data_IF_342942441609
#
_entry.id   IF_342942441609
#
_cell.length_a   1.000
_cell.length_b   1.000
_cell.length_c   1.000
_cell.angle_alpha   90.00
_cell.angle_beta   90.00
_cell.angle_gamma   90.00
#
_symmetry.space_group_name_H-M   'P 1'
#
loop_
_entity.id
_entity.type
_entity.pdbx_description
1 polymer ?
#
# COMPACT_ATOMS: atom_id res chain seq x y z
N UNK A 1 0.02 -4.62 -14.32
CA UNK A 1 -1.25 -4.06 -14.58
C UNK A 1 -1.63 -3.61 -12.62
N UNK A 2 -1.63 -4.69 -12.10
CA UNK A 2 -1.70 -4.59 -10.29
C UNK A 2 -1.14 -3.46 -9.90
N UNK A 3 0.22 -3.37 -9.92
CA UNK A 3 0.83 -2.10 -9.56
C UNK A 3 0.14 -0.59 -10.30
N UNK A 4 -0.39 -0.74 -11.45
CA UNK A 4 -1.18 0.72 -12.11
C UNK A 4 -2.23 0.69 -11.34
N UNK A 5 -3.02 -0.32 -11.01
CA UNK A 5 -4.26 -0.05 -10.35
C UNK A 5 -4.65 0.56 -9.02
N UNK A 6 -3.22 -0.44 -8.10
CA UNK A 6 -2.90 0.12 -6.65
C UNK A 6 -2.64 1.18 -6.92
N UNK A 7 -1.45 1.83 -7.56
CA UNK A 7 -1.28 2.96 -7.33
C UNK A 7 -1.86 4.27 -7.44
N UNK A 8 -3.12 3.63 -8.91
CA UNK A 8 -4.40 5.18 -8.87
C UNK A 8 -4.61 5.37 -8.20
N UNK A 9 -5.50 3.82 -7.20
CA UNK A 9 -5.88 3.76 -6.10
C UNK A 9 -5.15 4.44 -4.68
N UNK A 10 -4.01 4.39 -4.92
CA UNK A 10 -3.52 5.33 -3.24
C UNK A 10 -3.57 6.50 -3.83
N UNK A 11 -2.93 6.66 -5.14
CA UNK A 11 -3.41 8.29 -5.42
C UNK A 11 -4.83 9.13 -5.25
N UNK A 12 -5.35 8.27 -5.28
CA UNK A 12 -7.14 8.98 -5.15
C UNK A 12 -6.82 9.08 -3.46
N UNK A 13 -7.28 8.02 -3.20
CA UNK A 13 -7.24 8.26 -1.90
C UNK A 13 -7.01 9.37 -0.89
N UNK A 14 -5.48 9.41 -1.26
CA UNK A 14 -4.32 10.52 -1.46
C UNK A 14 -4.89 11.70 -1.59
N UNK A 15 -5.62 11.95 -2.96
CA UNK A 15 -5.70 13.47 -3.33
C UNK A 15 -7.36 13.28 -2.35
N UNK A 16 -8.49 12.69 -2.44
CA UNK A 16 -9.08 12.73 -1.82
C UNK A 16 -9.24 13.02 0.02
N UNK A 17 -7.75 12.46 0.41
CA UNK A 17 -7.35 12.78 2.08
C UNK A 17 -7.44 14.46 2.08
N UNK A 18 -6.16 15.01 1.29
CA UNK A 18 -6.20 15.95 0.97
C UNK A 18 -6.95 17.01 0.53
N UNK A 19 -7.75 16.87 -0.46
CA UNK A 19 -9.30 17.55 -0.69
C UNK A 19 -9.76 17.45 0.61
N UNK A 20 -10.33 16.73 1.29
CA UNK A 20 -10.90 16.45 2.46
C UNK A 20 -10.74 17.45 3.72
N UNK A 21 -9.25 17.83 3.65
CA UNK A 21 -8.63 18.60 4.78
C UNK A 21 -8.49 20.26 4.15
N UNK A 22 -8.90 20.14 2.29
CA UNK A 22 -8.90 21.69 1.99
C UNK A 22 -10.66 22.10 1.97
N UNK A 23 -11.02 20.80 2.04
CA UNK A 23 -12.56 21.15 1.87
C UNK A 23 -13.60 21.47 2.99
N UNK A 24 -13.77 22.70 3.27
CA UNK A 24 -15.00 22.97 4.00
C UNK A 24 -16.28 22.73 3.54
N UNK A 25 -16.53 21.65 2.58
CA UNK A 25 -17.75 20.96 2.47
C UNK A 25 -18.39 19.97 3.05
N UNK A 26 -19.14 19.33 3.85
CA UNK A 26 -19.31 18.46 4.69
C UNK A 26 -19.43 17.44 3.99
N UNK A 27 -20.18 17.79 2.11
CA UNK A 27 -20.25 16.49 0.96
C UNK A 27 -19.19 15.59 0.79
N UNK A 28 -17.97 16.21 0.58
CA UNK A 28 -16.49 16.03 0.14
C UNK A 28 -15.91 15.44 1.63
N UNK A 29 -15.98 15.48 2.90
CA UNK A 29 -15.63 15.00 4.07
C UNK A 29 -16.09 13.50 4.21
N UNK A 30 -17.80 13.34 4.03
CA UNK A 30 -18.17 12.65 4.13
C UNK A 30 -17.90 11.28 2.66
N UNK A 31 -18.06 11.56 1.40
CA UNK A 31 -17.32 10.50 0.69
C UNK A 31 -15.97 10.17 1.22
N UNK A 32 -15.13 10.76 1.78
CA UNK A 32 -13.87 10.40 2.40
C UNK A 32 -14.04 9.66 3.41
N UNK A 33 -14.50 10.07 4.48
CA UNK A 33 -15.24 8.90 5.33
C UNK A 33 -15.80 7.65 5.11
N UNK A 34 -16.79 7.73 3.92
CA UNK A 34 -17.27 6.07 3.72
C UNK A 34 -16.41 5.81 2.90
N UNK A 35 -15.30 6.45 1.91
CA UNK A 35 -14.40 5.35 1.14
C UNK A 35 -13.53 4.69 2.48
N UNK A 36 -13.09 5.21 3.58
CA UNK A 36 -12.32 4.77 4.42
C UNK A 36 -13.33 3.17 5.43
N UNK A 37 -14.28 3.99 5.39
CA UNK A 37 -15.15 2.65 6.18
C UNK A 37 -15.73 1.25 5.07
N UNK A 38 -15.54 1.66 3.78
CA UNK A 38 -15.65 0.55 3.07
C UNK A 38 -14.07 -0.39 2.77
N UNK A 39 -13.17 0.66 2.31
CA UNK A 39 -11.88 0.09 2.97
C UNK A 39 -11.42 -0.65 3.81
N UNK A 40 -12.09 -0.29 5.05
CA UNK A 40 -12.10 -1.36 6.13
C UNK A 40 -12.69 -2.40 6.24
N UNK A 41 -13.78 -2.54 5.98
CA UNK A 41 -14.55 -3.62 5.54
C UNK A 41 -14.28 -4.45 4.51
N UNK A 42 -13.48 -4.26 3.15
CA UNK A 42 -12.81 -4.92 2.57
C UNK A 42 -11.55 -5.58 3.06
N UNK A 43 -10.70 -4.70 3.79
CA UNK A 43 -9.18 -5.00 4.27
C UNK A 43 -9.38 -6.17 5.73
N UNK A 44 -10.97 -5.88 6.23
CA UNK A 44 -11.03 -6.89 7.07
C UNK A 44 -11.45 -8.63 6.28
N UNK A 45 -12.42 -8.11 5.60
CA UNK A 45 -12.67 -9.42 4.42
C UNK A 45 -11.30 -10.39 3.98
N UNK A 46 -10.71 -9.23 3.16
CA UNK A 46 -9.54 -9.67 2.27
C UNK A 46 -8.30 -10.28 3.51
N UNK A 47 -8.14 -9.96 4.57
CA UNK A 47 -7.80 -10.83 5.87
C UNK A 47 -8.25 -11.50 6.30
N UNK A 48 -9.16 -12.30 6.62
CA UNK A 48 -9.80 -13.33 6.95
C UNK A 48 -9.83 -14.17 5.68
N UNK A 49 -9.96 -13.86 4.66
CA UNK A 49 -10.34 -15.16 3.65
C UNK A 49 -8.41 -14.95 3.26
N UNK A 50 -7.33 -14.16 3.35
CA UNK A 50 -6.29 -14.64 3.18
C UNK A 50 -5.41 -15.93 4.65
N UNK A 51 -6.18 -15.18 5.60
CA UNK A 51 -5.82 -16.14 6.67
C UNK A 51 -6.23 -17.85 6.63
N UNK A 52 -7.81 -17.69 6.25
CA UNK A 52 -8.26 -19.04 5.74
C UNK A 52 -7.77 -19.87 4.67
N UNK A 53 -7.19 -19.24 3.74
CA UNK A 53 -6.80 -19.54 2.36
C UNK A 53 -5.18 -19.47 2.22
N UNK A 54 -4.44 -19.10 3.55
CA UNK A 54 -3.01 -18.97 3.51
C UNK A 54 -2.34 -19.78 2.55
N UNK A 55 -2.66 -20.69 2.21
CA UNK A 55 -2.04 -21.85 0.97
C UNK A 55 -2.30 -21.28 -0.45
N UNK A 56 -3.63 -20.86 -0.51
CA UNK A 56 -3.76 -20.48 -2.01
C UNK A 56 -3.25 -19.32 -2.56
N UNK A 57 -3.12 -18.26 -1.22
CA UNK A 57 -1.90 -16.90 -1.07
C UNK A 57 -1.10 -17.41 -1.54
N UNK A 58 -0.02 -17.93 -0.38
CA UNK A 58 1.18 -18.08 -0.42
C UNK A 58 1.72 -18.83 -2.07
N UNK A 59 0.86 -19.94 -2.40
CA UNK A 59 1.29 -20.58 -4.30
C UNK A 59 0.77 -19.50 -4.96
N UNK A 60 -0.24 -18.23 -5.28
CA UNK A 60 -0.06 -17.57 -6.40
C UNK A 60 1.11 -16.60 -6.26
N UNK A 61 1.67 -16.18 -5.22
CA UNK A 61 2.87 -15.31 -4.74
C UNK A 61 3.78 -15.79 -5.46
N UNK A 62 4.50 -17.59 -4.46
CA UNK A 62 4.76 -17.80 -5.50
C UNK A 62 5.38 -18.15 -7.20
N UNK A 63 3.86 -18.10 -7.96
CA UNK A 63 4.11 -18.60 -9.46
C UNK A 63 4.41 -16.99 -9.65
N UNK A 64 3.96 -16.15 -9.12
CA UNK A 64 4.28 -14.50 -9.68
C UNK A 64 5.69 -14.28 -9.31
N UNK A 65 6.16 -14.74 -8.17
CA UNK A 65 7.90 -15.12 -8.00
C UNK A 65 8.80 -15.64 -8.95
N UNK A 66 8.32 -16.66 -9.06
CA UNK A 66 8.60 -17.97 -10.34
C UNK A 66 8.76 -17.06 -11.44
N UNK A 67 7.35 -16.59 -11.63
CA UNK A 67 7.30 -16.11 -12.87
C UNK A 67 8.68 -14.82 -13.16
N UNK A 68 8.36 -14.15 -12.59
CA UNK A 68 9.92 -12.68 -12.05
C UNK A 68 11.09 -13.44 -12.47
N UNK A 69 11.27 -14.11 -11.86
CA UNK A 69 12.33 -14.95 -11.62
C UNK A 69 12.88 -15.31 -12.74
N UNK A 70 12.11 -16.42 -13.63
CA UNK A 70 12.44 -16.92 -14.37
C UNK A 70 12.46 -15.69 -15.93
N UNK A 71 12.62 -15.02 -15.62
CA UNK A 71 12.25 -13.71 -16.90
C UNK A 71 13.85 -13.37 -17.31
N UNK A 72 14.46 -13.22 -17.91
CA UNK A 72 15.87 -12.64 -18.12
C UNK A 72 15.93 -11.10 -17.86
N UNK A 73 17.08 -11.12 -16.75
CA UNK A 73 17.31 -9.39 -16.57
C UNK A 73 17.20 -8.37 -17.79
N UNK A 74 17.78 -8.34 -18.89
CA UNK A 74 17.18 -7.91 -20.13
C UNK A 74 16.25 -7.49 -20.48
N UNK A 75 14.76 -8.44 -20.47
CA UNK A 75 13.71 -9.15 -20.34
C UNK A 75 12.53 -7.70 -19.33
N UNK A 76 13.41 -7.97 -18.22
CA UNK A 76 12.58 -7.55 -16.99
C UNK A 76 12.99 -6.10 -16.95
N UNK A 77 11.41 -5.54 -16.72
CA UNK A 77 11.77 -3.88 -16.62
C UNK A 77 12.14 -3.19 -15.56
N UNK A 78 12.60 -2.31 -15.16
CA UNK A 78 13.09 -1.44 -13.69
C UNK A 78 12.17 -1.98 -12.72
N UNK A 79 11.02 -1.80 -12.54
CA UNK A 79 9.93 -2.21 -11.67
C UNK A 79 9.93 -3.83 -11.26
N UNK A 80 9.90 -4.99 -12.42
CA UNK A 80 10.09 -5.83 -12.34
C UNK A 80 11.39 -6.49 -11.23
N UNK A 81 12.31 -5.97 -11.15
CA UNK A 81 13.82 -6.04 -10.71
C UNK A 81 13.52 -5.31 -9.51
N UNK A 82 13.26 -4.33 -9.23
CA UNK A 82 13.05 -3.69 -8.20
C UNK A 82 12.18 -4.35 -7.20
N UNK A 83 10.62 -4.84 -7.63
CA UNK A 83 10.14 -5.83 -6.96
C UNK A 83 10.43 -7.12 -6.21
N UNK A 84 11.55 -7.62 -7.04
CA UNK A 84 12.26 -9.09 -7.05
C UNK A 84 13.49 -8.74 -6.14
N UNK A 85 14.00 -7.35 -6.06
CA UNK A 85 14.80 -7.22 -4.79
C UNK A 85 14.23 -6.92 -3.91
N UNK A 86 13.15 -6.37 -3.64
CA UNK A 86 12.89 -6.19 -2.21
C UNK A 86 12.04 -7.27 -1.56
N UNK A 87 11.36 -7.94 -2.54
CA UNK A 87 11.12 -9.34 -2.07
C UNK A 87 11.97 -9.82 -1.44
N UNK A 88 13.08 -10.72 -2.35
CA UNK A 88 14.93 -11.03 -1.61
C UNK A 88 14.70 -10.50 -0.14
N UNK A 89 14.87 -9.31 -0.14
CA UNK A 89 15.43 -8.35 0.99
C UNK A 89 14.41 -8.83 2.14
N UNK A 90 12.82 -8.92 1.92
CA UNK A 90 11.93 -8.89 2.48
C UNK A 90 11.95 -9.91 3.11
N UNK A 91 11.92 -11.06 2.76
CA UNK A 91 11.93 -12.57 3.17
C UNK A 91 13.10 -13.31 3.79
N UNK A 92 14.37 -12.02 3.18
CA UNK A 92 15.47 -12.59 3.60
C UNK A 92 16.11 -14.12 2.86
N UNK A 93 15.60 -14.37 1.61
CA UNK A 93 15.86 -15.27 0.97
C UNK A 93 16.19 -14.61 -0.48
N UNK A 94 17.16 -16.07 -1.37
CA UNK A 94 17.12 -15.76 -3.00
C UNK A 94 17.03 -16.82 -3.58
N UNK A 95 16.40 -16.74 -4.71
CA UNK A 95 16.38 -17.59 -5.61
C UNK A 95 15.42 -18.48 -5.75
N UNK A 96 15.31 -19.78 -6.61
CA UNK A 96 14.06 -20.67 -6.05
C UNK A 96 14.62 -21.94 -5.56
N UNK A 97 15.98 -22.39 -6.42
CA UNK A 97 16.54 -23.52 -5.35
C UNK A 97 17.65 -23.25 -4.11
N UNK A 98 17.66 -22.03 -4.05
CA UNK A 98 18.94 -21.49 -3.35
C UNK A 98 20.21 -21.27 -4.39
N UNK A 99 19.68 -21.31 -5.46
CA UNK A 99 20.72 -20.70 -6.66
C UNK A 99 20.81 -19.41 -7.15
N UNK A 100 21.84 -18.54 -6.69
CA UNK A 100 21.88 -17.47 -7.38
C UNK A 100 21.43 -17.31 -9.04
N UNK A 101 21.71 -18.32 -9.80
CA UNK A 101 21.56 -18.20 -11.44
C UNK A 101 21.79 -17.36 -11.65
N UNK A 102 20.67 -16.81 -13.09
CA UNK A 102 20.61 -15.74 -13.63
C UNK A 102 20.20 -14.43 -13.32
N UNK A 103 20.09 -14.11 -12.34
CA UNK A 103 19.89 -12.89 -11.61
C UNK A 103 19.64 -12.57 -10.21
N UNK A 104 21.77 -12.70 -9.79
CA UNK A 104 22.55 -12.23 -8.68
C UNK A 104 22.30 -11.02 -8.36
N UNK A 105 22.71 -9.92 -9.03
CA UNK A 105 22.22 -8.60 -8.81
C UNK A 105 20.99 -8.23 -8.24
N UNK A 106 20.10 -9.31 -8.12
CA UNK A 106 18.98 -9.01 -7.82
C UNK A 106 18.39 -9.69 -6.43
N UNK A 107 20.22 -10.10 -6.01
CA UNK A 107 19.94 -11.04 -4.15
C UNK A 107 20.53 -10.27 -3.25
N UNK A 108 20.56 -9.72 -1.82
CA UNK A 108 20.47 -9.24 -1.03
C UNK A 108 21.80 -9.38 -0.80
N UNK A 109 22.93 -7.88 -0.92
CA UNK A 109 24.75 -8.17 -0.26
C UNK A 109 24.39 -8.09 1.18
N UNK A 110 24.53 -9.14 1.98
CA UNK A 110 24.86 -8.98 3.31
C UNK A 110 24.05 -10.08 4.00
N UNK A 111 22.82 -11.21 3.47
CA UNK A 111 22.10 -11.75 4.06
C UNK A 111 22.75 -13.06 4.28
N UNK A 112 22.70 -13.58 5.76
CA UNK A 112 23.10 -14.77 6.27
C UNK A 112 23.73 -16.28 4.97
N UNK A 113 24.81 -15.66 4.62
CA UNK A 113 25.78 -16.93 4.52
C UNK A 113 25.73 -18.24 5.53
N UNK A 114 24.77 -18.24 5.99
CA UNK A 114 25.29 -20.11 6.48
C UNK A 114 25.61 -21.23 5.38
N UNK A 115 26.71 -21.19 5.15
CA UNK A 115 27.07 -22.62 4.51
C UNK A 115 27.41 -22.43 2.99
N UNK A 116 27.64 -21.15 2.14
CA UNK A 116 27.50 -20.29 1.06
C UNK A 116 26.34 -20.82 0.06
N UNK A 117 24.71 -20.60 0.80
CA UNK A 117 23.48 -21.17 -0.17
C UNK A 117 22.62 -19.95 0.67
N UNK A 118 21.97 -19.34 0.14
CA UNK A 118 20.56 -18.73 0.33
C UNK A 118 19.34 -19.61 0.29
N UNK A 119 18.67 -18.98 1.43
CA UNK A 119 17.63 -20.27 1.92
C UNK A 119 16.46 -20.02 0.75
N UNK A 120 15.76 -20.66 0.25
CA UNK A 120 14.86 -20.85 -0.87
C UNK A 120 13.42 -19.98 -0.86
N UNK A 121 13.61 -19.10 -1.55
CA UNK A 121 12.19 -18.75 -1.23
C UNK A 121 11.09 -18.77 -1.65
N UNK A 122 10.35 -19.73 -1.95
CA UNK A 122 9.71 -20.66 -2.25
C UNK A 122 9.04 -21.22 -0.80
N UNK A 123 9.81 -22.12 0.18
CA UNK A 123 9.91 -22.47 1.32
C UNK A 123 9.38 -21.63 2.60
N UNK A 124 10.59 -20.45 2.26
CA UNK A 124 10.35 -19.20 3.19
C UNK A 124 9.41 -18.91 3.53
N UNK A 125 8.36 -18.44 2.08
CA UNK A 125 7.17 -17.90 1.43
C UNK A 125 5.91 -18.41 2.44
N UNK A 126 5.83 -19.82 1.72
CA UNK A 126 5.17 -20.98 2.78
C UNK A 126 5.08 -20.61 3.76
N UNK A 127 5.96 -21.02 4.31
CA UNK A 127 6.85 -21.30 5.84
C UNK A 127 5.90 -19.52 6.72
N UNK A 128 6.38 -18.74 5.98
CA UNK A 128 5.70 -17.34 6.03
C UNK A 128 3.99 -17.65 6.58
N UNK A 129 3.92 -18.15 5.84
CA UNK A 129 2.03 -18.15 5.51
C UNK A 129 1.68 -19.00 6.64
N UNK A 130 2.08 -20.54 7.12
CA UNK A 130 1.84 -21.34 7.55
C UNK A 130 2.13 -21.40 8.92
N UNK A 131 3.48 -21.06 9.17
CA UNK A 131 3.96 -21.47 10.37
C UNK A 131 4.59 -19.44 11.26
N UNK A 132 4.17 -18.74 9.95
CA UNK A 132 4.18 -17.06 10.80
C UNK A 132 3.08 -16.48 10.45
N UNK A 133 1.60 -17.20 10.22
CA UNK A 133 0.02 -16.19 9.85
C UNK A 133 0.27 -15.10 10.84
N UNK A 134 0.50 -15.07 12.30
CA UNK A 134 0.42 -14.13 13.07
C UNK A 134 0.88 -13.19 12.35
N UNK A 135 2.10 -12.97 11.40
CA UNK A 135 2.72 -11.96 11.24
C UNK A 135 1.71 -11.31 9.51
N UNK A 136 1.14 -11.94 9.03
CA UNK A 136 0.14 -11.54 8.22
C UNK A 136 -0.97 -10.92 8.74
N UNK A 137 -1.78 -11.54 9.57
CA UNK A 137 -2.39 -10.79 10.91
C UNK A 137 -2.28 -9.49 11.25
N UNK A 138 -0.94 -9.46 11.32
CA UNK A 138 -0.74 -8.19 12.53
C UNK A 138 -0.14 -6.86 10.83
N UNK A 139 0.06 -7.64 9.87
CA UNK A 139 0.07 -6.66 8.54
C UNK A 139 -1.60 -6.13 8.65
N UNK A 140 -2.22 -6.48 8.35
CA UNK A 140 -3.84 -6.30 8.03
C UNK A 140 -4.18 -5.56 9.06
N UNK A 141 -3.65 -5.47 10.51
CA UNK A 141 -4.50 -5.17 11.26
C UNK A 141 -3.41 -3.67 11.79
N UNK A 142 -2.51 -3.57 11.38
CA UNK A 142 -1.88 -2.75 10.86
C UNK A 142 -2.49 -1.62 10.22
N UNK A 143 -2.63 -1.89 8.79
CA UNK A 143 -3.55 -1.04 8.31
C UNK A 143 -4.78 -1.05 7.93
N UNK A 144 -5.67 -2.00 8.99
CA UNK A 144 -6.61 -1.19 10.09
C UNK A 144 -7.14 -0.02 10.46
N UNK A 145 -6.02 -0.59 11.46
CA UNK A 145 -5.43 0.95 12.64
C UNK A 145 -5.42 1.82 11.86
N UNK A 146 -4.63 2.25 10.95
CA UNK A 146 -4.18 3.78 10.60
C UNK A 146 -5.17 4.29 9.68
N UNK A 147 -5.92 3.00 8.67
CA UNK A 147 -7.51 3.57 8.27
C UNK A 147 -8.41 3.89 9.41
N UNK A 148 -8.34 3.43 10.84
CA UNK A 148 -9.36 4.10 11.53
C UNK A 148 -9.03 5.01 12.52
N UNK A 149 -7.74 5.52 12.56
CA UNK A 149 -6.92 6.22 13.29
C UNK A 149 -6.99 8.09 12.11
N UNK A 150 -7.37 7.35 10.71
CA UNK A 150 -7.43 8.71 9.27
C UNK A 150 -9.17 8.44 9.57
N UNK A 151 -9.81 7.66 9.64
CA UNK A 151 -11.41 7.76 9.96
C UNK A 151 -11.72 8.71 11.38
N UNK A 152 -10.82 8.48 12.04
CA UNK A 152 -10.97 9.11 13.62
C UNK A 152 -10.80 10.87 13.64
N UNK A 153 -9.93 10.78 13.07
CA UNK A 153 -9.80 12.51 12.32
C UNK A 153 -10.52 13.53 11.71
N UNK A 154 -11.26 12.34 10.71
CA UNK A 154 -11.98 12.77 9.84
C UNK A 154 -13.26 13.43 10.40
N UNK A 155 -13.63 12.42 11.45
CA UNK A 155 -15.04 12.85 11.80
C UNK A 155 -14.96 13.49 12.79
N UNK A 156 -13.54 13.86 13.79
CA UNK A 156 -13.71 15.23 14.44
C UNK A 156 -13.62 16.24 13.41
N UNK A 157 -12.90 16.66 12.52
CA UNK A 157 -12.91 17.34 11.55
C UNK A 157 -14.25 17.75 11.31
N UNK A 158 -14.97 16.43 10.56
CA UNK A 158 -16.51 17.27 10.30
C UNK A 158 -17.43 17.55 11.50
N UNK A 159 -17.51 17.29 12.55
CA UNK A 159 -18.10 17.71 13.87
C UNK A 159 -17.35 19.23 14.17
N UNK A 160 -16.04 19.51 14.06
CA UNK A 160 -15.91 20.99 13.81
C UNK A 160 -16.54 22.00 13.09
N UNK A 161 -16.55 21.49 11.81
CA UNK A 161 -17.05 22.10 10.98
C UNK A 161 -18.49 22.49 10.86
N UNK A 162 -19.26 21.27 11.02
CA UNK A 162 -20.69 21.21 11.57
C UNK A 162 -21.37 21.88 12.47
N UNK A 163 -20.25 22.28 13.55
CA UNK A 163 -20.41 22.87 14.81
C UNK A 163 -20.40 24.26 14.76
N UNK A 164 -19.18 24.56 14.04
CA UNK A 164 -19.28 26.28 13.42
C UNK A 164 -19.42 26.11 11.81
N UNK A 165 -20.59 26.19 11.34
CA UNK A 165 -20.97 26.51 9.72
C UNK A 165 -20.35 27.68 9.59
N UNK A 166 -19.33 27.62 8.28
CA UNK A 166 -19.05 29.83 8.13
C UNK A 166 -20.43 30.02 7.36
N UNK A 167 -20.50 31.32 8.46
CA UNK A 167 -21.46 32.53 8.63
C UNK A 167 -21.86 32.72 6.79
N UNK A 168 -23.09 33.27 6.48
CA UNK A 168 -23.29 32.73 5.19
C UNK A 168 -22.97 34.19 3.87
N UNK A 169 -21.81 35.50 5.04
CA UNK A 169 -21.23 36.23 4.20
C UNK A 169 -20.14 35.97 3.68
N UNK A 170 -18.93 34.62 4.19
CA UNK A 170 -18.18 34.63 4.29
C UNK A 170 -17.69 33.26 2.57
N UNK A 171 -18.31 33.03 2.11
CA UNK A 171 -18.62 32.00 1.33
C UNK A 171 -17.54 32.59 -0.11
N UNK A 172 -17.26 33.86 -0.19
CA UNK A 172 -16.05 34.26 -1.22
C UNK A 172 -14.32 34.06 -0.86
N UNK A 173 -14.54 34.55 0.64
CA UNK A 173 -12.65 34.05 1.13
C UNK A 173 -12.74 32.79 1.66
N UNK A 174 -13.68 31.95 2.07
CA UNK A 174 -14.15 30.20 1.90
C UNK A 174 -13.21 29.37 0.44
N UNK A 175 -13.50 30.69 -0.25
CA UNK A 175 -13.71 29.70 -1.88
C UNK A 175 -12.11 30.01 -1.85
N UNK A 176 -11.77 31.50 -1.53
CA UNK A 176 -10.06 32.11 -1.99
C UNK A 176 -9.56 30.96 -1.36
N UNK A 177 -9.41 30.60 0.15
CA UNK A 177 -9.06 29.39 0.91
C UNK A 177 -8.89 28.65 0.25
N UNK A 178 -10.27 27.72 -0.08
CA UNK A 178 -10.18 26.44 -1.01
C UNK A 178 -9.47 26.35 -2.11
N UNK A 179 -9.13 27.52 -3.10
CA UNK A 179 -8.84 27.73 -4.04
C UNK A 179 -7.34 28.10 -4.26
N UNK A 180 -6.84 28.20 -3.25
CA UNK A 180 -4.98 28.57 -2.39
C UNK A 180 -4.89 27.34 -2.31
N UNK A 181 -5.70 26.64 -1.23
CA UNK A 181 -5.27 25.29 -0.86
C UNK A 181 -5.24 23.91 -2.05
N UNK A 182 -5.84 24.14 -3.09
CA UNK A 182 -6.08 23.28 -4.29
C UNK A 182 -4.82 23.64 -4.94
N UNK A 183 -4.13 24.97 -4.97
CA UNK A 183 -3.50 25.24 -6.02
C UNK A 183 -2.13 24.76 -5.24
N UNK A 184 -1.76 24.85 -4.13
CA UNK A 184 -0.84 24.58 -3.16
C UNK A 184 -0.72 23.04 -3.21
N UNK A 185 -1.70 22.43 -3.10
CA UNK A 185 -1.79 21.16 -3.39
C UNK A 185 -1.36 20.25 -4.68
N UNK A 186 -1.90 20.94 -6.26
CA UNK A 186 -1.78 21.14 -7.36
C UNK A 186 0.19 21.04 -7.46
N UNK A 187 0.90 21.91 -6.90
CA UNK A 187 2.17 22.30 -7.17
C UNK A 187 2.74 20.92 -6.46
N UNK A 188 2.24 20.69 -5.47
CA UNK A 188 3.51 19.11 -4.19
C UNK A 188 3.14 18.45 -5.25
N UNK A 189 1.92 18.13 -5.60
CA UNK A 189 1.59 16.30 -6.60
C UNK A 189 2.57 16.94 -7.85
N UNK A 190 2.75 17.48 -8.60
CA UNK A 190 3.64 18.12 -9.76
C UNK A 190 5.19 17.92 -9.60
N UNK A 191 5.61 18.44 -8.62
CA UNK A 191 6.91 18.02 -7.35
C UNK A 191 6.86 16.80 -7.41
N UNK A 192 5.80 16.12 -6.76
CA UNK A 192 6.28 14.05 -6.65
C UNK A 192 6.17 13.56 -7.84
N UNK A 193 5.30 13.77 -8.76
CA UNK A 193 5.52 13.68 -10.25
C UNK A 193 6.48 13.44 -11.00
N UNK A 194 7.40 14.44 -10.72
CA UNK A 194 8.77 15.16 -11.15
C UNK A 194 10.08 13.97 -10.70
#
# INVERSE_FOLDING_TARGET
MTLIITGTLISLVGVLGNLGACSFKISALNLYSGLLCLLIIINIAVGVAAFVRSGQMSDELLEFHRKLYTKSPDDRSKSETMILKVLHKTFDCCGIDGSTGKSEDTCPEGISQKDGKFPNCPNVIQDMFNSKAPLVLVGFLGIAGIMMLALVCSVIFSRYISKNPPSSGTNSELERLHNECIENLRDNLISFCK
#
